data_IF_584369581541
#
_entry.id   IF_584369581541
#
_cell.length_a   1.000
_cell.length_b   1.000
_cell.length_c   1.000
_cell.angle_alpha   90.00
_cell.angle_beta   90.00
_cell.angle_gamma   90.00
#
_symmetry.space_group_name_H-M   'P 1'
#
loop_
_entity.id
_entity.type
_entity.pdbx_description
1 polymer ?
#
# COMPACT_ATOMS: atom_id res chain seq x y z
N UNK A 1 -3.01 0.54 20.45
CA UNK A 1 -2.46 2.03 19.69
C UNK A 1 -1.99 3.25 20.60
N UNK A 2 -1.43 3.56 21.43
CA UNK A 2 -1.02 4.07 22.39
C UNK A 2 0.25 4.65 22.68
N UNK A 3 0.70 4.78 22.29
CA UNK A 3 2.68 5.21 21.80
C UNK A 3 3.28 6.29 21.35
N UNK A 4 3.60 7.34 22.41
CA UNK A 4 3.92 8.55 21.75
C UNK A 4 4.78 9.12 20.66
N UNK A 5 4.86 7.83 20.04
CA UNK A 5 5.47 8.09 18.19
C UNK A 5 4.17 8.03 17.34
N UNK A 6 3.16 7.69 17.73
CA UNK A 6 1.76 8.41 16.99
C UNK A 6 1.61 9.58 16.37
N UNK A 7 1.68 10.64 17.45
CA UNK A 7 1.65 11.77 17.78
C UNK A 7 3.13 12.75 17.04
N UNK A 8 4.13 12.05 16.82
CA UNK A 8 5.44 12.45 16.15
C UNK A 8 5.86 12.78 14.84
N UNK A 9 5.18 14.36 14.01
CA UNK A 9 5.18 14.74 13.04
C UNK A 9 6.53 13.79 11.56
N UNK A 10 7.66 13.82 12.56
CA UNK A 10 8.84 13.34 12.14
C UNK A 10 9.04 11.83 11.76
N UNK A 11 8.23 10.87 12.43
CA UNK A 11 8.03 9.22 12.45
C UNK A 11 6.37 9.27 11.79
N UNK A 12 5.77 10.15 11.51
CA UNK A 12 4.25 9.71 10.63
C UNK A 12 5.41 10.04 9.24
N UNK A 13 6.24 10.96 9.00
CA UNK A 13 6.14 11.67 7.89
C UNK A 13 6.97 10.54 6.98
N UNK A 14 8.07 10.24 8.09
CA UNK A 14 8.88 8.93 7.62
C UNK A 14 7.71 7.74 7.17
N UNK A 15 6.98 7.29 7.49
CA UNK A 15 6.40 6.11 7.35
C UNK A 15 5.50 6.08 6.27
N UNK A 16 4.91 7.27 6.21
CA UNK A 16 3.96 7.68 5.04
C UNK A 16 4.47 7.68 4.00
N UNK A 17 6.45 8.21 3.71
CA UNK A 17 7.26 7.64 3.04
C UNK A 17 7.75 6.34 2.25
N UNK A 18 7.87 5.66 3.92
CA UNK A 18 8.40 4.20 3.88
C UNK A 18 6.89 3.45 2.86
N UNK A 19 5.85 3.64 2.99
CA UNK A 19 4.82 2.82 2.34
C UNK A 19 4.68 3.57 1.07
N UNK A 20 4.93 4.77 0.86
CA UNK A 20 4.88 5.77 -0.52
C UNK A 20 6.15 4.67 -1.34
N UNK A 21 7.36 4.86 -1.23
CA UNK A 21 7.89 3.92 -1.87
C UNK A 21 7.70 2.51 -1.60
N UNK A 22 6.80 1.80 -1.71
CA UNK A 22 6.79 0.37 -1.49
C UNK A 22 7.31 -0.02 -3.18
N UNK A 23 8.03 -1.55 -3.66
CA UNK A 23 8.62 -1.90 -4.76
C UNK A 23 7.58 -2.95 -5.31
N UNK A 24 6.66 -3.37 -4.25
CA UNK A 24 5.74 -4.18 -4.78
C UNK A 24 4.71 -3.85 -4.94
N UNK A 25 4.07 -2.20 -5.66
CA UNK A 25 3.24 -1.72 -6.45
C UNK A 25 3.63 -2.12 -7.27
N UNK A 26 2.23 -2.79 -7.95
CA UNK A 26 2.26 -3.05 -9.61
C UNK A 26 2.29 -1.81 -10.82
N UNK A 27 3.00 -2.06 -11.80
CA UNK A 27 3.19 -1.56 -12.42
C UNK A 27 4.21 -0.04 -12.70
N UNK A 28 5.16 -0.51 -11.69
CA UNK A 28 6.57 0.09 -11.59
C UNK A 28 7.78 -0.04 -12.84
N UNK A 29 7.85 0.67 -13.33
CA UNK A 29 8.87 0.73 -14.42
C UNK A 29 10.50 0.16 -12.97
N UNK A 30 11.12 1.30 -12.42
CA UNK A 30 12.19 1.28 -11.93
C UNK A 30 12.06 0.61 -10.11
N UNK A 31 11.97 -0.24 -10.08
CA UNK A 31 11.52 -0.74 -8.70
C UNK A 31 12.87 -0.91 -7.99
N UNK A 32 14.38 -1.14 -8.41
CA UNK A 32 15.24 -0.84 -7.61
C UNK A 32 15.25 0.39 -7.09
N UNK A 33 15.14 1.32 -8.12
CA UNK A 33 15.25 2.89 -7.62
C UNK A 33 14.02 2.97 -6.07
N UNK A 34 13.18 2.38 -6.23
CA UNK A 34 12.43 2.81 -5.08
C UNK A 34 12.54 1.81 -4.29
N UNK A 35 13.14 0.68 -4.56
CA UNK A 35 13.44 -0.08 -3.15
C UNK A 35 14.66 0.48 -2.69
N UNK A 36 15.68 1.40 -2.95
CA UNK A 36 16.82 2.20 -2.48
C UNK A 36 16.21 3.45 -1.72
N UNK A 37 15.23 3.90 -2.34
CA UNK A 37 14.49 5.21 -1.67
C UNK A 37 14.02 4.42 -0.52
N UNK A 38 12.73 3.51 -0.76
CA UNK A 38 12.53 2.42 0.73
C UNK A 38 13.15 2.34 1.74
N UNK A 39 14.78 1.78 1.53
CA UNK A 39 15.98 1.45 2.29
C UNK A 39 16.34 2.82 3.28
N UNK A 40 16.46 3.53 2.52
CA UNK A 40 17.11 5.14 3.20
C UNK A 40 15.95 5.59 3.96
N UNK A 41 14.66 5.47 3.94
CA UNK A 41 13.89 6.12 4.83
C UNK A 41 13.62 5.07 6.00
N UNK A 42 13.60 3.98 6.08
CA UNK A 42 13.99 2.96 7.02
C UNK A 42 14.96 3.01 8.06
N UNK A 43 15.99 3.47 7.28
CA UNK A 43 17.55 3.85 8.05
C UNK A 43 16.98 5.16 8.38
N UNK A 44 16.78 6.20 8.09
CA UNK A 44 16.09 7.25 8.29
C UNK A 44 15.66 7.32 10.14
N UNK A 45 14.67 6.29 9.93
CA UNK A 45 13.51 6.08 10.62
C UNK A 45 14.43 5.36 12.28
N UNK A 46 15.02 4.85 11.47
CA UNK A 46 15.80 3.86 12.89
C UNK A 46 16.93 4.59 13.68
N UNK A 47 17.71 4.99 12.13
CA UNK A 47 18.80 6.14 13.51
C UNK A 47 17.89 7.27 14.59
N UNK A 48 16.87 8.11 13.64
CA UNK A 48 15.72 9.32 14.50
C UNK A 48 15.35 8.30 15.99
N UNK A 49 14.86 6.87 15.62
CA UNK A 49 14.75 6.15 16.81
C UNK A 49 16.03 5.78 18.26
N UNK A 50 17.27 6.17 17.39
CA UNK A 50 18.47 5.70 18.14
C UNK A 50 18.30 6.85 18.76
N UNK A 51 18.62 7.88 17.74
CA UNK A 51 18.79 9.32 18.54
C UNK A 51 17.97 10.01 19.59
N UNK A 52 16.35 9.73 19.76
CA UNK A 52 15.50 10.28 20.53
C UNK A 52 15.32 9.24 21.85
N UNK A 53 15.43 7.98 21.75
CA UNK A 53 15.20 7.21 22.57
C UNK A 53 16.85 7.18 23.48
N UNK A 54 17.76 6.88 23.15
CA UNK A 54 19.29 6.88 23.84
C UNK A 54 19.48 5.29 24.29
N UNK A 55 18.69 4.85 24.49
CA UNK A 55 19.06 3.08 24.46
C UNK A 55 18.72 2.53 23.19
N UNK A 56 19.57 1.82 23.09
CA UNK A 56 19.53 0.71 21.57
C UNK A 56 18.46 0.09 21.89
N UNK A 57 18.84 -1.05 22.81
CA UNK A 57 17.82 -1.87 22.80
C UNK A 57 16.37 -1.04 22.88
N UNK A 58 15.84 0.00 23.29
CA UNK A 58 14.73 0.51 23.63
C UNK A 58 14.44 0.86 22.34
N UNK A 59 15.07 1.51 21.65
CA UNK A 59 15.03 2.19 20.32
C UNK A 59 14.59 0.76 18.95
N UNK A 60 15.58 -0.29 19.24
CA UNK A 60 15.78 -1.42 18.23
C UNK A 60 13.90 -1.93 18.12
N UNK A 61 13.58 -1.65 20.00
CA UNK A 61 12.25 -2.61 20.23
C UNK A 61 11.08 -1.94 19.16
N UNK A 62 11.03 -0.38 19.10
CA UNK A 62 10.00 0.97 18.80
C UNK A 62 9.94 0.14 17.28
N UNK A 63 11.41 -0.06 16.84
CA UNK A 63 11.49 -0.24 15.32
C UNK A 63 11.14 -0.83 14.85
N UNK A 64 11.20 -2.45 15.32
CA UNK A 64 10.91 -3.50 14.86
C UNK A 64 9.16 -3.95 14.91
N UNK A 65 8.97 -3.29 16.45
CA UNK A 65 7.31 -2.93 16.40
C UNK A 65 6.73 -1.92 15.31
N UNK A 66 7.51 -1.49 14.92
CA UNK A 66 6.90 -0.52 13.59
C UNK A 66 6.75 -1.63 12.35
N UNK A 67 8.16 -1.73 11.81
CA UNK A 67 8.08 -2.70 11.06
C UNK A 67 7.42 -3.75 10.71
N UNK A 68 7.27 -4.61 11.70
CA UNK A 68 5.58 -5.89 12.16
C UNK A 68 4.46 -5.43 11.73
N UNK A 69 3.81 -4.27 12.33
CA UNK A 69 2.39 -3.79 11.65
C UNK A 69 2.88 -3.05 10.88
N UNK A 70 3.48 -2.28 9.93
CA UNK A 70 3.48 -2.27 8.39
C UNK A 70 3.26 -2.96 7.36
N UNK A 71 3.96 -4.38 7.76
CA UNK A 71 3.96 -5.24 7.22
C UNK A 71 2.41 -6.43 7.45
N UNK A 72 1.93 -6.17 8.42
CA UNK A 72 0.77 -6.31 8.66
C UNK A 72 -0.69 -5.47 7.71
N UNK A 73 -0.38 -4.54 7.90
CA UNK A 73 -0.75 -3.45 6.70
C UNK A 73 -1.02 -3.88 5.72
N UNK A 74 0.17 -4.39 5.15
CA UNK A 74 0.69 -4.48 3.78
C UNK A 74 -0.05 -5.32 3.29
N UNK A 75 -0.40 -6.55 4.07
CA UNK A 75 -0.89 -7.82 3.64
C UNK A 75 -2.10 -7.70 3.78
N UNK A 76 -3.02 -7.10 5.08
CA UNK A 76 -4.30 -6.74 5.03
C UNK A 76 -4.45 -5.67 3.52
N UNK A 77 -3.82 -4.39 3.29
CA UNK A 77 -4.26 -4.09 2.15
C UNK A 77 -4.16 -4.84 0.92
N UNK A 78 -2.92 -5.42 0.55
CA UNK A 78 -3.26 -6.42 -0.62
C UNK A 78 -4.64 -7.43 -0.57
N UNK A 79 -4.74 -8.36 0.69
CA UNK A 79 -5.75 -9.12 0.97
C UNK A 79 -7.41 -8.03 0.54
N UNK A 80 -7.44 -6.79 0.88
CA UNK A 80 -8.62 -6.07 0.42
C UNK A 80 -8.77 -5.56 -0.87
N UNK A 81 -7.39 -5.37 -1.78
CA UNK A 81 -7.21 -5.77 -2.92
C UNK A 81 -7.86 -6.49 -3.69
N UNK A 82 -7.33 -7.90 -3.54
CA UNK A 82 -7.85 -8.66 -3.80
C UNK A 82 -9.76 -9.12 -3.77
N UNK A 83 -9.89 -8.97 -2.73
CA UNK A 83 -11.20 -8.80 -2.57
C UNK A 83 -12.08 -7.63 -3.80
N UNK A 84 -11.87 -6.60 -3.02
CA UNK A 84 -12.43 -5.40 -4.27
C UNK A 84 -12.50 -6.08 -5.66
N UNK A 85 -10.94 -6.73 -6.64
CA UNK A 85 -10.95 -7.40 -7.51
C UNK A 85 -12.24 -8.52 -8.13
N UNK A 86 -12.47 -9.48 -7.15
CA UNK A 86 -13.76 -9.88 -6.95
C UNK A 86 -15.00 -9.48 -6.97
N UNK A 87 -15.49 -7.92 -6.53
CA UNK A 87 -16.68 -7.35 -6.84
C UNK A 87 -16.71 -6.17 -7.24
N UNK A 88 -16.13 -6.48 -8.39
CA UNK A 88 -16.43 -5.53 -9.81
C UNK A 88 -17.77 -4.96 -10.34
N UNK A 89 -18.79 -5.40 -9.73
CA UNK A 89 -20.26 -5.70 -9.96
C UNK A 89 -20.36 -3.76 -9.25
N UNK A 90 -20.09 -3.59 -8.40
CA UNK A 90 -20.11 -2.21 -7.54
C UNK A 90 -19.52 -0.68 -8.17
N UNK A 91 -20.17 0.01 -8.61
CA UNK A 91 -20.01 1.35 -8.78
C UNK A 91 -18.82 2.07 -8.69
N UNK A 92 -17.38 1.62 -9.05
CA UNK A 92 -16.28 2.25 -8.47
C UNK A 92 -16.20 3.65 -9.62
N UNK A 93 -16.12 4.43 -8.70
CA UNK A 93 -15.41 5.57 -9.48
C UNK A 93 -14.22 5.60 -10.55
N UNK A 94 -14.15 6.69 -11.16
CA UNK A 94 -12.72 6.43 -12.57
C UNK A 94 -11.23 6.74 -11.32
N UNK A 95 -11.19 7.60 -10.98
CA UNK A 95 -10.10 7.80 -9.81
C UNK A 95 -9.94 6.69 -9.05
N UNK A 96 -10.79 6.06 -8.31
CA UNK A 96 -10.37 4.80 -7.39
C UNK A 96 -9.78 3.33 -7.97
N UNK A 97 -10.54 3.36 -9.68
CA UNK A 97 -10.42 2.45 -10.79
C UNK A 97 -8.53 2.76 -10.85
N UNK A 98 -8.30 3.80 -10.75
CA UNK A 98 -7.09 4.21 -11.85
C UNK A 98 -6.08 3.57 -10.19
N UNK A 99 -6.15 4.47 -8.78
CA UNK A 99 -5.23 4.04 -8.07
C UNK A 99 -5.49 2.53 -7.54
N UNK A 100 -6.56 1.86 -7.44
CA UNK A 100 -6.59 0.24 -7.17
C UNK A 100 -5.80 -0.37 -8.43
N UNK A 101 -5.68 0.22 -9.84
CA UNK A 101 -4.81 -1.03 -11.02
C UNK A 101 -6.33 -1.93 -11.05
N UNK A 102 -7.32 -1.33 -11.08
CA UNK A 102 -8.72 -2.47 -11.51
C UNK A 102 -8.82 -2.77 -13.05
N UNK A 103 -9.24 -3.51 -13.57
CA UNK A 103 -9.52 -3.52 -14.86
C UNK A 103 -10.38 -2.35 -15.57
N UNK A 104 -10.04 -2.10 -16.72
CA UNK A 104 -11.02 -1.13 -17.25
C UNK A 104 -12.75 -2.27 -17.32
N UNK A 105 -13.95 -1.84 -17.13
CA UNK A 105 -15.05 -2.17 -17.24
C UNK A 105 -15.64 -2.17 -18.97
N UNK A 106 -14.41 -3.45 -19.25
CA UNK A 106 -14.66 -3.47 -21.33
C UNK A 106 -15.52 -4.75 -21.09
N UNK A 107 -17.01 -4.03 -22.19
CA UNK A 107 -17.95 -4.76 -22.55
C UNK A 107 -18.84 -5.24 -21.43
N UNK A 108 -20.24 -4.01 -20.69
CA UNK A 108 -21.09 -5.11 -20.96
C UNK A 108 -21.64 -5.92 -22.19
N UNK A 109 -21.69 -7.39 -22.20
CA UNK A 109 -22.29 -8.33 -23.50
C UNK A 109 -23.39 -7.33 -23.88
N UNK A 110 -23.43 -7.06 -25.26
CA UNK A 110 -24.09 -6.27 -25.98
C UNK A 110 -25.70 -7.05 -26.29
N UNK A 111 -26.56 -6.32 -25.45
CA UNK A 111 -27.71 -7.72 -25.59
C UNK A 111 -28.56 -7.69 -27.06
N UNK A 112 -28.03 -7.78 -27.50
CA UNK A 112 -28.62 -7.36 -29.05
C UNK A 112 -28.42 -8.91 -29.77
N UNK A 113 -27.67 -10.21 -29.63
CA UNK A 113 -28.16 -11.34 -30.29
C UNK A 113 -29.47 -12.38 -29.80
N UNK A 114 -30.44 -11.72 -30.21
CA UNK A 114 -31.85 -12.24 -30.05
C UNK A 114 -32.28 -11.52 -31.85
N UNK A 115 -31.97 -11.98 -32.10
CA UNK A 115 -32.19 -11.86 -33.77
C UNK A 115 -31.94 -12.83 -34.47
N UNK A 116 -32.89 -13.92 -34.28
CA UNK A 116 -33.66 -14.71 -35.86
C UNK A 116 -32.16 -15.82 -36.78
N UNK A 117 -32.54 -17.21 -36.61
CA UNK A 117 -32.40 -17.64 -37.26
C UNK A 117 -33.94 -18.47 -37.35
N UNK A 118 -34.98 -17.88 -37.86
CA UNK A 118 -36.46 -18.79 -38.39
C UNK A 118 -35.83 -19.44 -39.67
N UNK A 119 -36.47 -20.93 -39.88
CA UNK A 119 -36.54 -21.38 -41.00
C UNK A 119 -35.24 -22.13 -41.45
#
# INVERSE_FOLDING_TARGET
>A
FGTAWDNDPYVVDLLVTIILFNPDRPNLIHKEMVKLQQQLYMYLLKRYFHMKYGSSCAAQERFLRIINSLEELSKFVTIHREAQRMDYKTQIGPLLREVLDLPALDNCPNNNDYTLTVL
#
